data_IF_088650456156
#
_entry.id   IF_088650456156
#
_cell.length_a   1.000
_cell.length_b   1.000
_cell.length_c   1.000
_cell.angle_alpha   90.00
_cell.angle_beta   90.00
_cell.angle_gamma   90.00
#
_symmetry.space_group_name_H-M   'P 1'
#
loop_
_entity.id
_entity.type
_entity.pdbx_description
1 polymer ?
#
# COMPACT_ATOMS: atom_id res chain seq x y z
N UNK A 1 13.87 10.53 5.48
CA UNK A 1 12.58 11.73 5.27
C UNK A 1 11.46 10.53 4.96
N UNK A 2 10.14 11.05 5.26
CA UNK A 2 9.12 9.96 4.94
C UNK A 2 8.44 10.17 4.01
N UNK A 3 8.27 9.44 2.98
CA UNK A 3 7.76 9.29 1.61
C UNK A 3 6.70 8.45 1.68
N UNK A 4 5.74 8.70 1.16
CA UNK A 4 4.07 7.93 1.18
C UNK A 4 3.50 7.51 -0.38
N UNK A 5 3.59 6.24 -0.72
CA UNK A 5 3.07 6.05 -1.77
C UNK A 5 1.48 5.73 -1.93
N UNK A 6 1.11 5.94 -2.78
CA UNK A 6 -0.68 5.68 -3.29
C UNK A 6 -0.65 4.48 -4.52
N UNK A 7 -1.40 3.55 -4.03
CA UNK A 7 -2.02 2.63 -5.15
C UNK A 7 -3.12 2.19 -5.35
N UNK A 8 -4.06 2.29 -6.44
CA UNK A 8 -5.30 1.80 -6.10
C UNK A 8 -5.29 0.37 -6.45
N UNK A 9 -5.79 -0.45 -6.29
CA UNK A 9 -6.35 -1.92 -6.41
C UNK A 9 -7.52 -2.06 -6.24
N UNK A 10 -7.79 -3.23 -6.63
CA UNK A 10 -9.53 -4.32 -6.25
C UNK A 10 -9.06 -5.25 -5.48
N UNK A 11 -10.24 -5.70 -4.58
CA UNK A 11 -9.87 -6.44 -3.83
C UNK A 11 -8.93 -7.54 -3.64
N UNK A 12 -9.41 -8.49 -4.96
CA UNK A 12 -8.47 -9.43 -5.50
C UNK A 12 -7.58 -9.11 -5.33
N UNK A 13 -6.90 -8.14 -6.36
CA UNK A 13 -5.59 -7.59 -6.10
C UNK A 13 -4.28 -6.99 -4.94
N UNK A 14 -5.36 -6.05 -4.11
CA UNK A 14 -4.68 -6.31 -2.39
C UNK A 14 -3.47 -7.00 -2.11
N UNK A 15 -3.97 -7.83 -1.94
CA UNK A 15 -2.54 -9.18 -1.39
C UNK A 15 -1.84 -8.83 -1.99
N UNK A 16 -1.36 -9.05 -3.34
CA UNK A 16 -0.55 -9.08 -4.31
C UNK A 16 0.22 -7.49 -4.46
N UNK A 17 -0.46 -6.50 -4.05
CA UNK A 17 -0.22 -5.52 -4.21
C UNK A 17 0.80 -4.61 -2.41
N UNK A 18 -0.03 -5.33 -1.41
CA UNK A 18 0.81 -5.44 0.07
C UNK A 18 1.89 -6.15 -0.29
N UNK A 19 2.01 -7.37 -0.47
CA UNK A 19 3.42 -8.49 -0.91
C UNK A 19 4.31 -7.49 -1.50
N UNK A 20 4.26 -6.86 -2.87
CA UNK A 20 4.92 -6.11 -3.52
C UNK A 20 5.63 -4.90 -2.90
N UNK A 21 4.59 -4.68 -2.18
CA UNK A 21 5.02 -2.93 -1.10
C UNK A 21 6.00 -3.76 -0.12
N UNK A 22 5.70 -4.97 0.31
CA UNK A 22 6.44 -5.07 1.35
C UNK A 22 8.24 -5.92 0.92
N UNK A 23 7.74 -6.15 -0.37
CA UNK A 23 9.09 -7.00 -0.60
C UNK A 23 10.12 -5.41 -1.26
N UNK A 24 9.04 -4.74 -1.62
CA UNK A 24 10.25 -3.40 -2.33
C UNK A 24 10.93 -2.29 -1.42
N UNK A 25 10.12 -2.22 -0.17
CA UNK A 25 10.62 -1.60 1.27
C UNK A 25 10.82 -2.07 2.66
N UNK A 26 10.60 -3.26 2.60
CA UNK A 26 11.11 -4.62 3.78
C UNK A 26 10.96 -3.58 4.60
N UNK A 27 12.62 -2.97 5.39
CA UNK A 27 12.40 -2.43 6.81
C UNK A 27 12.20 -1.42 6.80
N UNK A 28 11.97 -0.84 6.06
CA UNK A 28 11.87 0.50 5.32
C UNK A 28 10.21 1.23 5.89
N UNK A 29 9.73 -0.05 5.57
CA UNK A 29 8.50 0.16 5.25
C UNK A 29 7.60 1.03 6.78
N UNK A 30 7.07 1.77 6.87
CA UNK A 30 6.17 2.18 8.56
C UNK A 30 4.95 1.99 8.83
N UNK A 31 4.54 1.68 8.03
CA UNK A 31 2.70 1.70 7.62
C UNK A 31 2.00 1.45 6.60
N UNK A 32 1.17 0.25 6.41
CA UNK A 32 0.55 0.61 5.24
C UNK A 32 -1.49 0.90 5.87
N UNK A 33 -1.79 1.89 5.26
CA UNK A 33 -3.22 2.03 5.22
C UNK A 33 -3.66 1.86 4.20
N UNK A 34 -5.27 0.86 4.11
CA UNK A 34 -6.07 0.73 3.28
C UNK A 34 -7.68 1.44 3.26
N UNK A 35 -7.62 2.32 2.25
CA UNK A 35 -9.06 3.26 2.20
C UNK A 35 -9.95 2.41 1.31
N UNK A 36 -11.02 1.95 1.97
CA UNK A 36 -12.02 1.19 0.67
C UNK A 36 -12.60 2.73 -0.19
N UNK A 37 -13.04 2.86 -1.29
CA UNK A 37 -13.21 3.76 -2.52
C UNK A 37 -14.96 3.33 -2.58
N UNK A 38 -15.35 4.47 -3.26
CA UNK A 38 -17.46 3.45 -3.44
C UNK A 38 -17.24 2.78 -4.88
N UNK A 39 -17.59 1.87 -4.99
CA UNK A 39 -17.64 0.59 -5.92
C UNK A 39 -16.21 -0.47 -5.74
N UNK A 40 -16.00 -0.82 -4.27
CA UNK A 40 -15.03 -1.93 -4.08
C UNK A 40 -13.77 -2.19 -4.96
N UNK A 41 -13.15 -0.61 -5.22
CA UNK A 41 -11.75 -0.37 -5.20
C UNK A 41 -10.81 0.15 -4.00
N UNK A 42 -9.86 -0.38 -3.72
CA UNK A 42 -9.29 0.11 -2.51
C UNK A 42 -7.98 1.13 -2.68
N UNK A 43 -7.67 2.14 -2.07
CA UNK A 43 -6.72 2.82 -2.10
C UNK A 43 -5.33 2.32 -1.18
N UNK A 44 -4.06 1.62 -1.31
CA UNK A 44 -3.09 1.14 -0.38
C UNK A 44 -2.13 2.68 -0.71
N UNK A 45 -1.88 3.54 0.92
CA UNK A 45 -1.02 4.08 1.42
C UNK A 45 0.10 3.22 1.98
N UNK A 46 1.11 3.35 1.33
CA UNK A 46 2.16 2.76 1.79
C UNK A 46 3.42 4.12 2.60
N UNK A 47 3.57 4.21 3.85
CA UNK A 47 4.08 5.04 4.41
C UNK A 47 5.97 4.38 4.71
N UNK A 48 7.13 4.83 4.06
CA UNK A 48 8.36 4.41 3.91
C UNK A 48 8.89 5.65 5.08
N UNK A 49 10.10 5.34 5.44
CA UNK A 49 11.44 6.39 5.94
C UNK A 49 12.71 5.88 5.43
N UNK A 50 13.02 6.74 4.63
CA UNK A 50 14.92 6.22 4.16
C UNK A 50 15.91 7.19 5.08
#
# INVERSE_FOLDING_TARGET
MEITLKRKAFLEELPKVVEELIGEYGIELKRIEIEEDKKGCYTVRATYER
#
